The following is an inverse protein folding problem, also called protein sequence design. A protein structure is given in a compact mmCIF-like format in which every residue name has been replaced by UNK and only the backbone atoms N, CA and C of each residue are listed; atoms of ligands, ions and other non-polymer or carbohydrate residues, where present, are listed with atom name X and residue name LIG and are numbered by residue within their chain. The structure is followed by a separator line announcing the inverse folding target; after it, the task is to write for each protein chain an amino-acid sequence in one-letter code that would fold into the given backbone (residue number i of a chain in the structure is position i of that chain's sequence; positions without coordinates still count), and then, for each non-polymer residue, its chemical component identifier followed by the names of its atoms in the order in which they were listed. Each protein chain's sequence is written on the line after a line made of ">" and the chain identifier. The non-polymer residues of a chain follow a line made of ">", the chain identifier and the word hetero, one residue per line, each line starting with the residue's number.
data_IF_010720996337
#
_entry.id   IF_010720996337
#
_cell.length_a   1.000
_cell.length_b   1.000
_cell.length_c   1.000
_cell.angle_alpha   90.00
_cell.angle_beta   90.00
_cell.angle_gamma   90.00
#
_symmetry.space_group_name_H-M   'P 1'
#
loop_
_entity.id
_entity.type
_entity.pdbx_description
1 polymer ?
#
# COMPACT_ATOMS: atom_id res chain seq x y z
N UNK A 1 -42.94 -4.72 -48.80
CA UNK A 1 -44.17 -4.47 -47.63
C UNK A 1 -42.73 -5.24 -46.58
N UNK A 2 -41.82 -4.15 -46.53
CA UNK A 2 -40.86 -5.07 -45.22
C UNK A 2 -40.41 -3.96 -44.42
N UNK A 3 -40.32 -2.76 -44.35
CA UNK A 3 -40.12 -1.61 -43.44
C UNK A 3 -40.82 -1.19 -42.32
N UNK A 4 -42.37 -1.84 -42.69
CA UNK A 4 -43.38 -1.19 -41.52
C UNK A 4 -43.44 -2.46 -40.55
N UNK A 5 -42.81 -3.57 -40.47
CA UNK A 5 -42.33 -4.74 -39.46
C UNK A 5 -41.48 -4.66 -38.78
N UNK A 6 -40.36 -3.65 -39.27
CA UNK A 6 -38.82 -3.16 -38.37
C UNK A 6 -39.55 -2.49 -37.63
N UNK A 7 -40.10 -1.27 -37.71
CA UNK A 7 -40.07 -0.04 -37.12
C UNK A 7 -41.25 -0.83 -35.58
N UNK A 8 -42.38 -1.50 -36.13
CA UNK A 8 -43.10 -2.04 -34.97
C UNK A 8 -42.37 -2.84 -33.64
N UNK A 9 -41.18 -3.64 -34.60
CA UNK A 9 -40.46 -4.72 -33.51
C UNK A 9 -39.38 -4.15 -32.43
N UNK A 10 -38.63 -2.46 -33.16
CA UNK A 10 -37.85 -1.72 -32.40
C UNK A 10 -39.01 -0.48 -31.40
N UNK A 11 -39.89 -0.33 -31.52
CA UNK A 11 -40.81 -0.10 -30.60
C UNK A 11 -41.65 -0.78 -29.59
N UNK A 12 -41.59 -2.02 -29.55
CA UNK A 12 -41.92 -3.26 -28.87
C UNK A 12 -40.82 -3.26 -27.75
N UNK A 13 -39.57 -2.85 -28.07
CA UNK A 13 -38.27 -2.80 -27.27
C UNK A 13 -37.64 -1.76 -26.45
N UNK A 14 -38.29 -0.52 -26.65
CA UNK A 14 -38.14 0.38 -26.39
C UNK A 14 -38.63 0.62 -25.11
N UNK A 15 -39.97 0.40 -25.10
CA UNK A 15 -41.44 -0.12 -24.04
C UNK A 15 -40.74 -0.56 -22.52
N UNK A 16 -39.86 -1.54 -22.80
CA UNK A 16 -39.87 -2.72 -21.23
C UNK A 16 -38.40 -1.72 -21.26
N UNK A 17 -37.46 -1.21 -21.94
CA UNK A 17 -36.42 -0.56 -21.84
C UNK A 17 -36.12 0.92 -20.46
N UNK A 18 -37.59 1.60 -20.86
CA UNK A 18 -37.99 2.02 -20.48
C UNK A 18 -38.31 2.10 -18.82
N UNK A 19 -39.27 1.36 -19.13
CA UNK A 19 -39.81 0.58 -17.69
C UNK A 19 -38.97 -0.30 -16.48
N UNK A 20 -37.68 -0.53 -17.25
CA UNK A 20 -36.61 -1.02 -15.85
C UNK A 20 -36.18 0.44 -15.47
N UNK A 21 -35.96 1.75 -16.21
CA UNK A 21 -35.74 2.85 -15.65
C UNK A 21 -36.45 3.33 -14.65
N UNK A 22 -37.84 3.29 -15.19
CA UNK A 22 -38.80 3.82 -14.07
C UNK A 22 -39.19 2.70 -13.01
N UNK A 23 -38.87 0.92 -13.04
CA UNK A 23 -39.72 0.60 -11.63
C UNK A 23 -38.24 0.83 -10.52
N UNK A 24 -37.48 0.83 -10.75
CA UNK A 24 -36.30 1.53 -9.86
C UNK A 24 -35.89 -0.19 -8.84
N UNK A 25 -35.70 -1.27 -10.10
CA UNK A 25 -35.60 -2.33 -9.41
C UNK A 25 -34.09 -2.30 -9.32
N UNK A 26 -33.65 -1.75 -8.18
CA UNK A 26 -32.09 -1.97 -7.85
C UNK A 26 -32.13 -3.60 -7.76
N UNK A 27 -31.23 -4.17 -8.22
CA UNK A 27 -31.14 -5.59 -7.63
C UNK A 27 -30.64 -5.64 -6.15
N UNK A 28 -31.05 -6.83 -5.55
CA UNK A 28 -31.43 -6.92 -3.78
C UNK A 28 -29.90 -6.53 -3.58
N UNK A 29 -29.87 -5.69 -2.78
CA UNK A 29 -28.51 -5.13 -2.33
C UNK A 29 -28.06 -6.19 -1.70
N UNK A 30 -26.31 -6.61 -2.21
CA UNK A 30 -25.69 -7.83 -1.76
C UNK A 30 -26.11 -7.71 -0.35
N UNK A 31 -25.96 -8.88 0.26
CA UNK A 31 -25.90 -9.62 1.66
C UNK A 31 -24.77 -8.16 2.57
N UNK A 32 -25.14 -7.45 3.77
CA UNK A 32 -24.19 -6.51 4.46
C UNK A 32 -22.71 -6.93 4.30
N UNK A 33 -22.35 -8.21 3.90
CA UNK A 33 -20.72 -8.06 4.05
C UNK A 33 -20.37 -8.28 2.34
N UNK A 34 -21.10 -8.04 1.53
CA UNK A 34 -20.94 -7.89 0.44
C UNK A 34 -20.90 -6.48 -0.40
N UNK A 35 -21.13 -6.14 0.23
CA UNK A 35 -21.41 -4.36 0.01
C UNK A 35 -19.38 -3.88 -0.30
N UNK A 36 -19.66 -3.31 -1.48
CA UNK A 36 -18.00 -2.05 -1.44
C UNK A 36 -18.38 -0.85 -0.25
N UNK A 37 -17.16 -1.64 0.60
CA UNK A 37 -16.75 -0.75 1.68
C UNK A 37 -16.46 0.64 1.18
N UNK A 38 -17.27 1.92 1.42
CA UNK A 38 -16.44 2.83 1.31
C UNK A 38 -16.19 3.63 2.05
N UNK A 39 -14.50 3.52 1.51
CA UNK A 39 -12.99 3.88 2.65
C UNK A 39 -13.63 5.42 3.03
N UNK A 40 -13.58 5.69 4.08
CA UNK A 40 -13.56 7.09 4.73
C UNK A 40 -12.16 7.43 4.93
N UNK A 41 -11.86 9.11 4.91
CA UNK A 41 -10.99 9.55 5.15
C UNK A 41 -9.70 9.09 5.87
N UNK A 42 -10.21 8.36 7.17
CA UNK A 42 -9.36 7.82 8.33
C UNK A 42 -9.18 6.62 7.33
N UNK A 43 -10.00 5.35 7.13
CA UNK A 43 -9.28 4.40 6.55
C UNK A 43 -8.36 4.79 5.17
N UNK A 44 -8.84 5.53 4.41
CA UNK A 44 -7.90 5.52 3.68
C UNK A 44 -6.11 6.41 3.75
N UNK A 45 -6.15 7.36 5.37
CA UNK A 45 -4.82 7.58 5.84
C UNK A 45 -4.80 6.58 6.14
N UNK A 46 -5.25 5.59 7.29
CA UNK A 46 -4.82 4.31 7.98
C UNK A 46 -4.14 3.23 6.90
N UNK A 47 -4.44 3.27 5.63
CA UNK A 47 -3.94 2.37 4.56
C UNK A 47 -2.48 2.63 4.53
N UNK A 48 -1.82 3.77 4.59
CA UNK A 48 -0.27 4.33 4.30
C UNK A 48 0.36 3.67 5.14
N UNK A 49 -0.47 3.42 6.70
CA UNK A 49 0.63 2.69 7.77
C UNK A 49 1.02 1.57 7.22
N UNK A 50 1.05 0.65 6.36
CA UNK A 50 0.69 -0.53 5.51
C UNK A 50 2.29 -0.53 5.46
N UNK A 51 2.12 0.57 4.18
CA UNK A 51 4.08 1.13 3.74
C UNK A 51 5.09 1.52 4.95
N UNK A 52 4.43 3.02 5.84
CA UNK A 52 5.41 2.91 6.63
C UNK A 52 5.80 1.66 7.50
N UNK A 53 4.81 1.11 7.84
CA UNK A 53 5.57 -0.48 8.62
C UNK A 53 6.38 -1.34 7.65
N UNK A 54 6.45 -1.44 6.32
CA UNK A 54 7.05 -1.90 5.35
C UNK A 54 8.33 -1.30 5.74
N UNK A 55 8.57 -0.18 4.94
CA UNK A 55 9.58 0.81 4.89
C UNK A 55 10.51 0.88 6.10
N UNK A 56 9.52 0.77 7.74
CA UNK A 56 10.20 1.20 8.56
C UNK A 56 10.92 -0.08 9.46
N UNK A 57 10.52 -1.24 9.24
CA UNK A 57 10.65 -2.44 9.09
C UNK A 57 12.14 -2.32 8.51
N UNK A 58 11.92 -2.84 7.13
CA UNK A 58 12.77 -2.61 5.96
C UNK A 58 14.63 -2.07 6.51
N UNK A 59 14.16 -0.94 6.43
CA UNK A 59 15.61 0.47 6.89
C UNK A 59 16.00 -0.10 8.28
N UNK A 60 15.27 -0.72 9.47
CA UNK A 60 15.57 -0.61 10.67
C UNK A 60 16.02 -2.02 10.36
N UNK A 61 15.79 -3.14 10.01
CA UNK A 61 16.85 -4.10 9.84
C UNK A 61 17.84 -4.29 9.11
N UNK A 62 17.86 -3.15 7.98
CA UNK A 62 19.15 -3.48 6.95
C UNK A 62 20.57 -2.75 7.58
N UNK A 63 19.99 -1.54 8.38
CA UNK A 63 20.91 -0.81 9.16
C UNK A 63 21.60 -1.36 10.71
N UNK A 64 20.38 -2.01 11.27
CA UNK A 64 21.12 -2.21 12.56
C UNK A 64 20.97 -3.38 13.18
N UNK A 65 19.95 -4.32 12.32
CA UNK A 65 19.22 -6.11 12.29
C UNK A 65 18.52 -6.10 13.33
N UNK A 66 17.54 -5.38 13.65
CA UNK A 66 16.60 -5.18 14.71
C UNK A 66 15.25 -4.50 13.79
N UNK A 67 14.42 -4.86 13.74
CA UNK A 67 13.01 -4.24 13.96
C UNK A 67 12.43 -2.98 14.57
N UNK A 68 11.09 -2.85 14.29
CA UNK A 68 10.39 -1.78 15.06
C UNK A 68 9.68 -2.24 16.66
N UNK A 69 9.88 -3.75 17.12
CA UNK A 69 9.44 -4.08 18.57
C UNK A 69 11.09 -3.97 19.69
N UNK A 70 12.18 -3.73 19.13
CA UNK A 70 13.14 -3.60 19.55
C UNK A 70 13.15 -1.03 20.16
N UNK A 71 13.15 -0.82 18.96
CA UNK A 71 12.93 0.40 18.78
C UNK A 71 12.30 1.40 19.18
N UNK A 72 10.77 0.66 19.27
CA UNK A 72 9.16 1.66 19.10
C UNK A 72 8.03 0.35 19.17
N UNK A 73 8.36 -0.32 20.53
CA UNK A 73 7.13 -1.27 20.62
C UNK A 73 6.12 -0.94 20.48
N UNK A 74 5.54 0.64 20.84
CA UNK A 74 4.10 0.69 21.01
C UNK A 74 3.63 0.88 19.66
N UNK A 75 4.55 1.23 18.68
CA UNK A 75 3.97 1.41 17.19
C UNK A 75 3.18 0.16 16.80
N UNK A 76 3.82 -1.11 17.04
CA UNK A 76 3.34 -2.19 16.54
C UNK A 76 2.02 -3.01 16.40
N UNK A 77 1.26 -2.12 18.26
CA UNK A 77 0.10 -2.41 18.24
C UNK A 77 -0.09 -3.71 17.97
N UNK A 78 0.79 -4.14 18.36
CA UNK A 78 0.46 -6.16 18.67
C UNK A 78 0.61 -6.68 17.25
N UNK A 79 1.12 -6.40 16.25
CA UNK A 79 0.54 -6.80 15.43
C UNK A 79 2.20 -7.61 15.41
N UNK A 80 2.45 -9.13 14.06
CA UNK A 80 3.51 -9.38 14.15
C UNK A 80 4.69 -9.10 13.41
N UNK A 81 5.48 -9.64 13.90
CA UNK A 81 7.11 -9.41 13.53
C UNK A 81 7.19 -9.24 11.73
N UNK A 82 8.20 -8.75 11.39
CA UNK A 82 7.88 -9.00 9.94
C UNK A 82 9.26 -10.56 9.65
N UNK A 83 8.45 -11.27 8.31
CA UNK A 83 9.72 -12.24 8.41
C UNK A 83 10.83 -11.84 7.41
N UNK A 84 12.10 -12.57 7.90
CA UNK A 84 13.34 -12.62 6.87
C UNK A 84 14.07 -11.41 6.70
N UNK A 85 13.56 -10.34 7.86
CA UNK A 85 14.61 -9.44 8.13
C UNK A 85 15.68 -9.49 8.08
N UNK A 86 17.08 -8.93 8.06
CA UNK A 86 18.49 -9.15 7.99
C UNK A 86 19.14 -8.02 8.53
N UNK A 87 20.22 -7.68 9.20
CA UNK A 87 21.14 -6.64 8.85
C UNK A 87 21.88 -6.90 7.82
N UNK A 88 21.87 -6.04 6.68
CA UNK A 88 22.72 -5.73 5.67
C UNK A 88 24.25 -5.73 5.17
N UNK A 89 24.63 -6.32 4.79
CA UNK A 89 26.17 -5.39 4.49
C UNK A 89 26.38 -4.40 3.72
N UNK A 90 26.52 -3.20 4.52
CA UNK A 90 26.22 -2.10 4.22
C UNK A 90 27.55 -1.35 4.38
N UNK A 91 28.08 -0.36 3.54
CA UNK A 91 29.08 0.29 3.64
C UNK A 91 28.95 1.23 4.50
N UNK A 92 29.69 2.10 5.27
CA UNK A 92 29.91 2.31 6.79
C UNK A 92 29.15 3.95 6.57
N UNK A 93 28.56 4.64 5.32
CA UNK A 93 28.38 5.68 4.98
C UNK A 93 26.51 5.51 4.82
N UNK A 94 26.70 3.98 3.83
CA UNK A 94 25.11 3.96 3.43
C UNK A 94 24.40 3.47 4.62
N UNK A 95 24.87 2.53 5.18
CA UNK A 95 24.32 2.22 6.90
C UNK A 95 24.03 3.24 7.74
N UNK A 96 24.45 4.32 7.89
CA UNK A 96 23.80 5.32 8.53
C UNK A 96 22.66 6.46 7.44
N UNK A 97 22.76 6.59 6.33
CA UNK A 97 21.95 7.22 5.86
C UNK A 97 20.70 6.03 5.59
N UNK A 98 20.92 4.76 5.69
CA UNK A 98 19.98 3.63 5.78
C UNK A 98 19.47 3.92 7.14
N UNK A 99 20.39 4.18 8.12
CA UNK A 99 19.29 4.48 9.47
C UNK A 99 18.69 5.72 9.95
N UNK A 100 18.85 6.77 9.19
CA UNK A 100 18.17 7.97 8.66
C UNK A 100 17.22 7.96 8.61
N UNK A 101 16.86 7.15 7.60
CA UNK A 101 14.93 6.56 6.48
C UNK A 101 14.79 5.78 7.76
N UNK A 102 15.14 4.77 8.19
CA UNK A 102 14.58 4.11 9.41
C UNK A 102 14.16 4.97 10.45
N UNK A 103 15.03 5.89 11.08
CA UNK A 103 13.78 7.22 11.95
C UNK A 103 13.02 8.00 11.65
N UNK A 104 13.22 8.35 10.07
CA UNK A 104 12.16 8.90 8.91
C UNK A 104 11.01 8.33 9.57
N UNK A 105 10.86 6.82 9.02
CA UNK A 105 9.80 6.30 8.57
C UNK A 105 9.04 5.91 9.99
N UNK A 106 9.75 5.52 11.22
CA UNK A 106 9.06 6.17 12.83
C UNK A 106 8.23 7.36 13.27
N UNK A 107 8.90 8.30 12.07
CA UNK A 107 8.51 9.62 12.75
C UNK A 107 7.21 9.50 11.96
N UNK A 108 6.97 8.96 10.87
CA UNK A 108 5.62 8.85 10.06
C UNK A 108 4.64 7.91 10.73
N UNK A 109 5.05 7.00 10.95
CA UNK A 109 3.91 6.34 11.97
C UNK A 109 3.64 6.79 13.13
N UNK A 110 4.33 7.50 13.86
CA UNK A 110 3.91 8.45 15.02
C UNK A 110 2.94 9.68 14.31
N UNK A 111 3.00 10.43 13.13
CA UNK A 111 1.95 11.36 12.68
C UNK A 111 1.11 10.86 12.32
N UNK A 112 1.07 9.58 11.46
CA UNK A 112 -0.09 9.21 10.95
C UNK A 112 -0.65 8.70 12.49
N UNK A 113 -0.39 7.88 13.13
CA UNK A 113 -1.21 7.34 14.47
C UNK A 113 -1.45 7.97 15.25
N UNK A 114 -0.84 9.47 15.82
CA UNK A 114 -1.18 10.31 16.58
C UNK A 114 -2.61 11.13 16.39
N UNK A 115 -2.81 11.14 14.50
CA UNK A 115 -3.58 12.44 13.91
C UNK A 115 -4.68 11.17 13.57
N UNK A 116 -4.70 10.55 12.74
CA UNK A 116 -5.66 9.34 12.79
C UNK A 116 -6.47 8.26 13.51
N UNK A 117 -5.68 7.82 14.71
CA UNK A 117 -4.73 6.43 15.03
C UNK A 117 -4.45 5.54 14.54
N UNK A 118 -3.94 4.56 14.96
CA UNK A 118 -3.01 3.77 14.27
C UNK A 118 -4.03 2.56 13.94
N UNK A 119 -3.31 1.55 13.16
CA UNK A 119 -3.85 -0.07 12.77
C UNK A 119 -2.25 -1.15 13.60
N UNK A 120 -2.85 -2.12 13.78
CA UNK A 120 -1.67 -3.11 13.93
C UNK A 120 -0.54 -3.47 12.92
N UNK A 121 0.62 -3.49 13.25
CA UNK A 121 1.68 -3.90 12.08
C UNK A 121 1.13 -4.87 11.57
N UNK A 122 0.78 -5.32 10.19
CA UNK A 122 0.93 -6.03 9.00
C UNK A 122 1.55 -7.22 9.05
N UNK A 123 1.31 -8.47 8.56
CA UNK A 123 2.38 -9.42 8.36
C UNK A 123 2.95 -9.00 7.45
N UNK A 124 4.33 -8.85 7.21
CA UNK A 124 5.20 -8.24 6.30
C UNK A 124 6.29 -9.11 5.82
N UNK A 125 6.55 -9.97 4.96
CA UNK A 125 7.73 -10.10 4.50
C UNK A 125 8.69 -9.69 3.58
N UNK A 126 10.02 -9.16 4.56
CA UNK A 126 11.11 -8.85 3.89
C UNK A 126 12.03 -9.57 3.44
N UNK A 127 11.84 -10.83 3.60
CA UNK A 127 13.24 -11.99 3.39
C UNK A 127 13.49 -11.40 1.92
N UNK A 128 14.96 -12.50 1.48
CA UNK A 128 15.84 -12.25 0.50
C UNK A 128 14.91 -12.71 -0.53
N UNK A 129 13.72 -14.09 -0.73
CA UNK A 129 13.45 -14.67 -1.59
C UNK A 129 12.22 -13.28 -2.21
N UNK A 130 11.24 -13.03 -1.18
CA UNK A 130 10.40 -11.83 -1.77
C UNK A 130 11.22 -11.29 -2.60
N UNK A 131 12.26 -10.56 -1.98
CA UNK A 131 12.17 -9.54 -2.85
C UNK A 131 13.23 -10.62 -4.18
N UNK A 132 14.03 -11.65 -4.15
CA UNK A 132 14.10 -12.52 -5.37
C UNK A 132 12.93 -12.70 -6.18
N UNK A 133 11.82 -13.02 -5.77
CA UNK A 133 10.85 -13.09 -6.54
C UNK A 133 10.26 -11.93 -7.56
N UNK A 134 10.35 -10.54 -6.85
CA UNK A 134 10.13 -9.51 -7.21
C UNK A 134 11.07 -8.85 -8.19
N UNK A 135 12.20 -9.21 -7.99
CA UNK A 135 12.97 -9.14 -9.31
C UNK A 135 13.13 -9.71 -10.58
N UNK A 136 12.93 -11.36 -10.01
CA UNK A 136 12.42 -12.38 -11.45
C UNK A 136 10.91 -11.81 -12.04
N UNK A 137 10.37 -11.00 -11.54
CA UNK A 137 9.01 -11.03 -12.24
C UNK A 137 9.55 -9.82 -13.04
N UNK A 138 9.83 -8.37 -12.81
CA UNK A 138 10.08 -7.21 -12.72
C UNK A 138 11.06 -7.19 -13.91
N UNK A 139 12.20 -8.51 -14.20
CA UNK A 139 13.22 -8.78 -15.39
C UNK A 139 12.61 -9.50 -16.33
N UNK A 140 11.25 -10.17 -15.86
CA UNK A 140 11.12 -11.83 -16.89
C UNK A 140 12.21 -12.79 -17.15
N UNK A 141 12.91 -13.56 -16.11
CA UNK A 141 13.79 -14.23 -16.01
C UNK A 141 14.06 -14.39 -14.44
N UNK A 142 15.04 -15.27 -14.42
CA UNK A 142 15.21 -16.05 -13.10
C UNK A 142 16.79 -15.55 -13.12
N UNK A 143 16.87 -15.08 -11.44
CA UNK A 143 18.31 -14.61 -11.83
C UNK A 143 19.11 -15.25 -10.96
N UNK A 144 20.39 -15.35 -11.64
CA UNK A 144 21.44 -16.23 -10.82
C UNK A 144 22.12 -15.83 -10.78
N UNK A 145 22.62 -15.40 -9.24
CA UNK A 145 22.10 -15.87 -7.81
C UNK A 145 21.04 -14.96 -7.75
N UNK A 146 20.03 -16.00 -7.10
CA UNK A 146 18.87 -14.95 -7.00
C UNK A 146 19.19 -13.55 -5.86
N UNK A 147 18.18 -12.56 -6.48
CA UNK A 147 18.80 -10.90 -5.75
C UNK A 147 17.97 -11.15 -4.69
N UNK A 148 19.43 -10.44 -3.78
CA UNK A 148 19.50 -10.39 -2.63
C UNK A 148 19.81 -9.18 -1.56
N UNK A 149 18.94 -7.98 -1.39
CA UNK A 149 19.07 -6.93 -0.57
C UNK A 149 20.30 -6.58 0.50
N UNK A 150 20.28 -7.69 1.20
CA UNK A 150 21.01 -7.61 2.28
C UNK A 150 22.49 -7.88 2.12
N UNK A 151 22.58 -8.80 0.71
CA UNK A 151 24.59 -8.95 0.04
C UNK A 151 25.27 -7.69 0.11
N UNK A 152 24.88 -6.33 -0.28
CA UNK A 152 25.91 -5.49 -0.44
C UNK A 152 25.24 -4.13 -0.48
N UNK A 153 25.53 -2.52 -0.07
CA UNK A 153 24.93 -1.71 -0.68
C UNK A 153 24.29 -1.38 -1.78
N UNK A 154 24.77 -1.79 -3.12
CA UNK A 154 24.38 -1.66 -3.79
C UNK A 154 22.69 -2.46 -4.16
N UNK A 155 22.87 -3.35 -3.87
CA UNK A 155 21.87 -4.58 -3.88
C UNK A 155 20.59 -3.82 -2.88
N UNK A 156 21.04 -3.35 -1.72
CA UNK A 156 20.15 -2.56 -0.47
C UNK A 156 19.54 -1.56 -0.99
N UNK A 157 20.20 -0.62 -1.70
CA UNK A 157 19.97 0.51 -2.41
C UNK A 157 18.70 0.06 -3.85
N UNK A 158 19.12 -0.93 -4.55
CA UNK A 158 17.81 -1.32 -5.83
C UNK A 158 16.74 -1.59 -4.74
N UNK A 159 16.87 -2.05 -3.94
CA UNK A 159 15.52 -3.11 -3.03
C UNK A 159 14.71 -1.41 -2.73
N UNK A 160 15.80 -0.68 -1.80
CA UNK A 160 14.93 0.44 -1.51
C UNK A 160 14.51 1.30 -2.26
N UNK A 161 14.74 1.36 -3.53
CA UNK A 161 13.85 2.30 -4.72
C UNK A 161 12.98 1.61 -4.67
N UNK A 162 12.08 -0.05 -4.94
CA UNK A 162 11.40 -0.55 -4.95
C UNK A 162 10.28 0.03 -4.05
N UNK A 163 10.48 0.18 -3.17
CA UNK A 163 9.26 0.08 -2.02
C UNK A 163 8.94 1.42 -1.93
N UNK A 164 9.51 2.90 -2.66
CA UNK A 164 8.87 4.23 -2.45
C UNK A 164 7.98 4.46 -3.10
N UNK A 165 8.20 3.54 -4.68
CA UNK A 165 7.25 4.03 -6.04
C UNK A 165 5.84 3.33 -5.48
N UNK A 166 5.53 2.22 -4.59
CA UNK A 166 5.00 1.65 -4.55
C UNK A 166 3.95 2.98 -3.13
N UNK A 167 4.48 3.68 -2.52
CA UNK A 167 3.65 4.78 -1.86
C UNK A 167 3.68 5.75 -2.46
N UNK A 168 4.33 6.28 -3.39
CA UNK A 168 3.97 7.29 -4.37
C UNK A 168 2.72 6.85 -5.28
N UNK A 169 2.38 5.61 -5.60
CA UNK A 169 0.89 5.58 -5.65
C UNK A 169 -0.15 5.43 -4.70
N UNK A 170 0.40 4.76 -3.57
CA UNK A 170 -0.78 4.81 -2.20
C UNK A 170 -1.10 6.50 -1.89
N UNK A 171 0.00 7.28 -1.73
CA UNK A 171 -0.64 8.64 -0.68
C UNK A 171 -1.21 9.33 -1.72
N UNK A 172 -0.35 9.56 -3.47
CA UNK A 172 -1.04 10.64 -4.09
C UNK A 172 -2.36 10.20 -4.78
N UNK A 173 -3.25 9.11 -4.99
CA UNK A 173 -3.56 8.56 -5.56
C UNK A 173 -5.10 8.81 -4.15
N UNK A 174 -4.52 8.62 -2.98
CA UNK A 174 -5.30 8.89 -1.87
C UNK A 174 -5.79 10.54 -1.66
N UNK A 175 -5.29 11.57 -1.99
CA UNK A 175 -5.66 12.95 -1.44
C UNK A 175 -6.59 13.48 -1.90
N UNK A 176 -6.96 13.39 -3.52
CA UNK A 176 -8.24 14.02 -4.52
C UNK A 176 -9.21 13.31 -3.46
N UNK A 177 -9.03 12.17 -2.77
CA UNK A 177 -10.55 12.12 -2.24
C UNK A 177 -10.69 11.95 -0.56
N UNK A 178 -9.95 12.60 0.15
CA UNK A 178 -9.74 13.69 1.17
C UNK A 178 -10.77 14.71 1.58
N UNK A 179 -11.41 14.60 1.97
CA UNK A 179 -12.72 15.44 2.71
C UNK A 179 -12.05 16.42 4.03
N UNK A 180 -11.41 15.90 5.24
CA UNK A 180 -11.16 16.36 7.02
C UNK A 180 -10.00 17.42 6.26
N UNK A 181 -9.92 17.91 6.74
CA UNK A 181 -8.60 19.55 7.51
C UNK A 181 -7.66 18.25 7.34
N UNK A 182 -7.73 17.78 8.78
CA UNK A 182 -6.51 17.00 9.70
C UNK A 182 -6.06 15.66 8.67
N UNK A 183 -7.23 15.23 8.19
CA UNK A 183 -6.76 13.96 7.21
C UNK A 183 -5.72 14.43 5.91
N UNK A 184 -5.77 15.81 5.12
CA UNK A 184 -5.05 16.25 4.32
C UNK A 184 -4.02 17.24 4.64
N UNK A 185 -3.66 17.18 6.06
CA UNK A 185 -2.41 17.76 6.32
C UNK A 185 -1.62 16.95 6.94
N UNK A 186 -1.57 15.70 6.82
CA UNK A 186 -0.51 14.79 7.31
C UNK A 186 -0.08 13.82 6.04
N UNK A 187 -0.20 14.11 5.24
CA UNK A 187 0.04 13.00 4.21
C UNK A 187 1.16 14.11 3.31
N UNK A 188 0.84 15.11 3.16
CA UNK A 188 2.41 16.09 2.47
C UNK A 188 3.61 16.37 3.22
N UNK A 189 3.35 16.11 4.60
CA UNK A 189 4.27 15.64 5.59
C UNK A 189 5.08 14.13 5.48
N UNK A 190 3.92 13.31 5.45
CA UNK A 190 4.85 11.75 4.73
C UNK A 190 5.37 11.74 3.50
N UNK A 191 4.48 12.62 2.87
CA UNK A 191 5.50 12.16 0.98
C UNK A 191 6.16 12.95 0.59
N UNK A 192 6.64 13.66 1.68
CA UNK A 192 7.80 15.22 1.09
C UNK A 192 9.25 13.93 1.65
N UNK A 193 9.59 13.34 1.03
CA UNK A 193 10.89 12.03 0.82
C UNK A 193 11.73 13.02 -0.20
#
# INVERSE_FOLDING_TARGET
>A
MAIRTCFFAFLLLLLPLEFIAVMGVTPPLPLPECRPIVAVDRDQVQFALNLEFLEAEFFLYGALGTGLDDIAPSLALGGPPPVGGRKANLDPVIRTIIEEFAYQEIGHLRAITESVGGVPRPRLNISAGAFATLLDQAMNTTLSPPFNPYTNSLNYLLASYVIPYVGLVGYVGTIPNLVGRTNRAVLPIVYRK
#
